data_IF_791426016070
#
_entry.id   IF_791426016070
#
_cell.length_a   1.000
_cell.length_b   1.000
_cell.length_c   1.000
_cell.angle_alpha   90.00
_cell.angle_beta   90.00
_cell.angle_gamma   90.00
#
_symmetry.space_group_name_H-M   'P 1'
#
loop_
_entity.id
_entity.type
_entity.pdbx_description
1 polymer ?
#
# COMPACT_ATOMS: atom_id res chain seq x y z
N UNK A 1 2.62 22.86 1.95
CA UNK A 1 1.63 22.97 0.28
C UNK A 1 0.69 23.13 0.52
N UNK A 2 -0.24 24.40 0.14
CA UNK A 2 -1.39 25.00 -0.38
C UNK A 2 -2.15 23.48 -1.14
N UNK A 3 -3.21 23.31 -0.53
CA UNK A 3 -4.50 22.11 -0.89
C UNK A 3 -5.34 22.99 -1.87
N UNK A 4 -5.20 22.37 -3.27
CA UNK A 4 -6.12 23.42 -4.74
C UNK A 4 -7.30 23.26 -4.15
N UNK A 5 -8.37 24.36 -4.40
CA UNK A 5 -9.61 24.45 -4.56
C UNK A 5 -10.37 23.91 -5.93
N UNK A 6 -11.18 22.94 -6.04
CA UNK A 6 -11.78 22.64 -7.70
C UNK A 6 -13.66 23.23 -7.28
N UNK A 7 -13.89 24.18 -7.99
CA UNK A 7 -14.81 24.37 -8.14
C UNK A 7 -16.12 23.38 -9.26
N UNK A 8 -16.93 22.72 -8.40
CA UNK A 8 -17.59 21.96 -9.92
C UNK A 8 -18.72 22.94 -10.48
N UNK A 9 -19.32 22.55 -11.55
CA UNK A 9 -20.15 22.63 -12.18
C UNK A 9 -21.62 23.39 -11.83
N UNK A 10 -22.11 23.00 -10.48
CA UNK A 10 -22.77 23.41 -9.59
C UNK A 10 -22.15 24.67 -8.47
N UNK A 11 -20.92 24.97 -9.05
CA UNK A 11 -20.88 26.31 -7.93
C UNK A 11 -19.95 25.79 -6.71
N UNK A 12 -19.95 24.46 -6.58
CA UNK A 12 -19.78 23.48 -5.02
C UNK A 12 -18.20 23.65 -4.79
N UNK A 13 -17.47 23.88 -4.48
CA UNK A 13 -15.95 24.21 -4.15
C UNK A 13 -15.91 22.64 -3.22
N UNK A 14 -14.83 22.32 -3.90
CA UNK A 14 -14.19 20.99 -3.06
C UNK A 14 -12.66 21.23 -2.51
N UNK A 15 -11.96 20.81 -1.83
CA UNK A 15 -10.34 20.08 -1.88
C UNK A 15 -10.60 19.34 -2.86
N UNK A 16 -9.06 19.05 -3.63
CA UNK A 16 -8.90 18.05 -4.59
C UNK A 16 -9.03 16.83 -4.32
N UNK A 17 -8.53 16.75 -2.85
CA UNK A 17 -8.54 14.74 -2.78
C UNK A 17 -10.84 14.60 -2.55
N UNK A 18 -10.99 15.57 -2.18
CA UNK A 18 -12.40 15.75 -1.74
C UNK A 18 -13.04 15.19 -2.94
N UNK A 19 -12.75 15.82 -4.05
CA UNK A 19 -13.70 15.95 -5.29
C UNK A 19 -12.78 14.77 -6.24
N UNK A 20 -11.33 13.84 -5.97
CA UNK A 20 -11.04 13.02 -6.23
C UNK A 20 -11.81 11.62 -5.72
N UNK A 21 -11.83 11.53 -4.20
CA UNK A 21 -13.23 10.35 -3.88
C UNK A 21 -14.44 10.68 -4.08
N UNK A 22 -15.08 11.55 -4.93
CA UNK A 22 -15.89 11.18 -5.29
C UNK A 22 -16.24 10.43 -6.71
N UNK A 23 -14.75 10.38 -7.59
CA UNK A 23 -14.72 9.52 -8.39
C UNK A 23 -13.84 8.26 -8.20
N UNK A 24 -14.02 7.58 -6.86
CA UNK A 24 -13.54 6.62 -6.38
C UNK A 24 -11.95 6.79 -5.98
N UNK A 25 -11.77 7.46 -6.28
CA UNK A 25 -9.85 7.94 -6.45
C UNK A 25 -9.45 8.17 -4.88
N UNK A 26 -8.46 7.11 -4.46
CA UNK A 26 -7.65 7.34 -3.20
C UNK A 26 -6.19 8.13 -3.25
N UNK A 27 -5.36 8.35 -2.90
CA UNK A 27 -4.14 9.03 -3.02
C UNK A 27 -3.37 8.98 -1.85
N UNK A 28 -2.30 8.07 -1.91
CA UNK A 28 -1.33 7.75 -1.13
C UNK A 28 0.24 8.48 -1.68
N UNK A 29 0.13 9.72 -0.83
CA UNK A 29 1.56 10.42 -1.66
C UNK A 29 2.66 10.37 -0.06
N UNK A 30 2.40 10.05 1.07
CA UNK A 30 3.39 10.76 1.91
C UNK A 30 3.65 8.91 3.15
N UNK A 31 4.48 8.85 3.82
CA UNK A 31 4.86 8.11 4.65
C UNK A 31 3.71 7.10 5.67
N UNK A 32 3.92 5.80 5.55
CA UNK A 32 2.67 5.13 6.37
C UNK A 32 2.74 5.58 7.94
N UNK A 33 1.22 6.04 8.36
CA UNK A 33 1.75 6.19 10.02
C UNK A 33 0.00 6.19 10.85
N UNK A 34 -0.54 6.05 11.87
CA UNK A 34 -1.98 5.54 12.04
C UNK A 34 -2.87 6.91 11.48
N UNK A 35 -2.41 7.66 11.70
CA UNK A 35 -3.50 8.81 10.89
C UNK A 35 -3.66 8.87 9.83
N UNK A 36 -2.80 8.88 8.59
CA UNK A 36 -2.86 8.41 7.57
C UNK A 36 -3.82 6.85 7.13
N UNK A 37 -3.33 5.93 8.06
CA UNK A 37 -4.05 4.76 7.96
C UNK A 37 -5.38 4.72 8.37
N UNK A 38 -6.10 5.59 9.19
CA UNK A 38 -7.47 5.81 9.80
C UNK A 38 -8.51 6.55 8.77
N UNK A 39 -7.33 7.56 7.74
CA UNK A 39 -8.18 8.30 6.78
C UNK A 39 -8.50 7.47 5.96
N UNK A 40 -7.41 6.99 5.07
CA UNK A 40 -8.01 5.70 3.92
C UNK A 40 -8.70 4.44 4.95
N UNK A 41 -8.71 4.02 5.80
CA UNK A 41 -9.61 3.02 5.88
C UNK A 41 -11.59 3.90 5.67
N UNK A 42 -11.26 5.15 6.46
CA UNK A 42 -12.26 5.55 6.29
C UNK A 42 -12.56 5.89 4.80
N UNK A 43 -11.88 6.48 3.67
CA UNK A 43 -12.38 6.34 2.60
C UNK A 43 -12.91 5.28 2.14
N UNK A 44 -11.92 4.10 2.34
CA UNK A 44 -12.54 2.90 1.80
C UNK A 44 -13.96 2.36 1.80
N UNK A 45 -13.93 2.82 3.33
CA UNK A 45 -15.46 2.13 3.84
C UNK A 45 -16.26 2.80 3.63
N UNK A 46 -16.48 4.55 3.57
CA UNK A 46 -17.51 5.14 2.76
C UNK A 46 -17.63 4.88 1.16
N UNK A 47 -16.73 4.49 0.37
CA UNK A 47 -16.91 3.98 -1.30
C UNK A 47 -17.65 2.59 -1.03
N UNK A 48 -17.16 1.93 -0.34
CA UNK A 48 -17.87 0.59 0.19
C UNK A 48 -19.79 0.69 0.26
N UNK A 49 -19.81 1.67 0.93
CA UNK A 49 -20.87 2.00 1.53
C UNK A 49 -21.98 2.44 0.24
N UNK A 50 -21.09 3.45 -0.20
CA UNK A 50 -22.05 4.00 -1.28
C UNK A 50 -22.26 3.23 -2.37
N UNK A 51 -21.29 2.39 -2.91
CA UNK A 51 -21.06 1.67 -4.17
C UNK A 51 -20.39 0.39 -3.98
N UNK A 52 -21.02 -0.88 -3.18
CA UNK A 52 -20.47 -1.49 -3.29
C UNK A 52 -20.00 -2.97 -4.70
N UNK A 53 -20.09 -1.96 -5.74
CA UNK A 53 -20.12 -3.07 -6.86
C UNK A 53 -18.92 -2.27 -8.01
N UNK A 54 -18.99 -0.72 -7.68
CA UNK A 54 -17.59 -0.13 -8.58
C UNK A 54 -16.43 0.02 -7.92
N UNK A 55 -15.75 -0.37 -8.69
CA UNK A 55 -13.97 -0.19 -8.39
C UNK A 55 -13.75 1.10 -7.74
N UNK A 56 -12.66 0.80 -6.68
CA UNK A 56 -11.74 1.75 -5.75
C UNK A 56 -10.48 1.52 -6.59
N UNK A 57 -10.09 2.89 -6.79
CA UNK A 57 -8.66 3.46 -7.48
C UNK A 57 -7.49 4.00 -6.37
N UNK A 58 -6.38 3.27 -6.39
CA UNK A 58 -5.53 4.03 -5.35
C UNK A 58 -4.15 4.30 -5.69
N UNK A 59 -4.39 5.64 -5.79
CA UNK A 59 -2.66 5.56 -6.56
C UNK A 59 -2.07 6.25 -5.85
N UNK A 60 -0.38 5.59 -5.14
CA UNK A 60 0.66 5.15 -4.34
C UNK A 60 1.39 5.52 -4.55
N UNK A 61 3.05 6.30 -4.43
CA UNK A 61 3.96 7.34 -4.09
C UNK A 61 4.45 7.77 -2.99
N UNK A 62 4.65 6.72 -2.42
CA UNK A 62 5.14 6.27 -0.94
C UNK A 62 6.47 5.38 -0.47
N UNK A 63 7.70 5.84 0.33
CA UNK A 63 8.58 5.34 0.91
C UNK A 63 8.03 4.24 1.38
N UNK A 64 6.98 3.96 2.20
CA UNK A 64 6.93 2.90 3.56
C UNK A 64 6.30 3.32 4.09
N UNK A 65 6.49 2.81 5.66
CA UNK A 65 6.24 3.60 6.99
C UNK A 65 5.82 2.40 7.79
N UNK A 66 5.06 2.62 8.97
CA UNK A 66 4.72 2.10 9.73
C UNK A 66 4.04 0.61 9.39
N UNK A 67 4.23 -0.72 9.78
CA UNK A 67 3.86 -2.09 9.17
C UNK A 67 2.36 -2.24 9.70
N UNK A 68 2.14 -2.06 11.36
CA UNK A 68 0.84 -2.22 11.81
C UNK A 68 -0.30 -1.13 10.81
N UNK A 69 0.34 0.14 10.81
CA UNK A 69 -0.66 1.11 9.98
C UNK A 69 -0.84 0.70 8.41
N UNK A 70 -0.13 -0.30 8.28
CA UNK A 70 -0.08 -0.57 6.59
C UNK A 70 -1.03 -1.90 6.44
N UNK A 71 -0.89 -2.92 7.59
CA UNK A 71 -1.75 -3.99 7.71
C UNK A 71 -3.18 -3.81 7.98
N UNK A 72 -3.22 -2.89 8.47
CA UNK A 72 -5.01 -2.29 8.66
C UNK A 72 -5.40 -2.14 7.15
N UNK A 73 -5.01 -1.13 6.74
CA UNK A 73 -4.75 -0.69 5.11
C UNK A 73 -5.32 -1.79 4.45
N UNK A 74 -4.14 -2.90 4.22
CA UNK A 74 -4.11 -4.28 3.70
C UNK A 74 -4.97 -4.94 3.72
N UNK A 75 -5.55 -4.78 4.97
CA UNK A 75 -6.50 -5.99 5.77
C UNK A 75 -8.11 -5.23 5.06
N UNK A 76 -7.78 -3.97 5.72
CA UNK A 76 -9.21 -3.57 4.70
C UNK A 76 -10.06 -3.27 3.13
N UNK A 77 -8.71 -3.12 2.55
CA UNK A 77 -8.53 -3.95 1.33
C UNK A 77 -9.46 -5.17 0.78
N UNK A 78 -8.79 -6.18 1.36
CA UNK A 78 -9.38 -7.74 1.66
C UNK A 78 -10.47 -7.98 1.77
N UNK A 79 -10.93 -6.89 2.47
CA UNK A 79 -12.36 -6.66 3.18
C UNK A 79 -13.50 -6.77 2.52
N UNK A 80 -12.64 -5.66 1.38
CA UNK A 80 -13.75 -4.97 0.12
C UNK A 80 -14.54 -6.06 -0.55
N UNK A 81 -15.61 -5.78 -0.99
CA UNK A 81 -16.37 -6.49 -1.87
C UNK A 81 -16.45 -6.22 -3.68
N UNK A 82 -16.29 -4.74 -3.71
CA UNK A 82 -15.68 -4.21 -4.85
C UNK A 82 -14.29 -4.97 -5.16
N UNK A 83 -14.05 -4.35 -6.49
CA UNK A 83 -12.63 -4.06 -6.85
C UNK A 83 -11.60 -3.41 -6.59
N UNK A 84 -10.03 -3.39 -6.31
CA UNK A 84 -10.13 -2.51 -5.75
C UNK A 84 -8.74 -1.68 -6.75
N UNK A 85 -8.17 -1.18 -7.37
CA UNK A 85 -7.12 -1.16 -8.66
C UNK A 85 -6.02 0.06 -8.18
N UNK A 86 -4.79 -0.92 -8.02
CA UNK A 86 -3.51 0.45 -7.35
C UNK A 86 -2.38 0.11 -8.41
N UNK A 87 -1.64 1.37 -8.07
CA UNK A 87 -0.86 2.01 -9.29
C UNK A 87 0.08 2.60 -8.36
N UNK A 88 0.98 2.07 -8.45
CA UNK A 88 2.30 2.65 -7.94
C UNK A 88 2.86 3.96 -9.60
N UNK A 89 2.86 5.31 -8.98
CA UNK A 89 3.32 6.30 -9.30
C UNK A 89 4.85 6.77 -8.83
N UNK A 90 5.98 6.93 -9.53
CA UNK A 90 7.15 7.13 -9.20
C UNK A 90 8.06 6.21 -8.10
N UNK A 91 7.43 5.87 -6.88
CA UNK A 91 8.28 5.19 -5.88
C UNK A 91 7.05 4.18 -5.03
N UNK A 92 7.08 2.84 -5.22
CA UNK A 92 6.35 2.24 -3.81
C UNK A 92 7.33 1.67 -3.42
N UNK A 93 7.49 1.77 -1.70
CA UNK A 93 8.84 0.89 -1.65
C UNK A 93 8.49 0.32 0.01
N UNK A 94 8.85 -0.88 0.42
CA UNK A 94 8.28 -1.11 1.94
C UNK A 94 7.50 -1.49 1.76
N UNK A 95 6.37 -0.90 2.62
CA UNK A 95 5.10 -1.21 3.34
C UNK A 95 4.04 -0.45 2.24
N UNK A 96 4.59 0.82 1.04
CA UNK A 96 3.77 1.16 -0.17
C UNK A 96 3.79 0.00 -1.25
N UNK A 97 4.84 -0.72 -1.06
CA UNK A 97 4.82 -2.30 -1.82
C UNK A 97 3.82 -3.49 -1.85
N UNK A 98 3.83 -3.47 -0.27
CA UNK A 98 2.40 -4.30 0.30
C UNK A 98 0.91 -4.17 -0.21
N UNK A 99 0.98 -2.60 0.39
CA UNK A 99 -0.39 -2.12 -0.19
C UNK A 99 -0.38 -2.48 -2.05
N UNK A 100 0.49 -2.24 -2.83
CA UNK A 100 0.30 -2.15 -3.94
C UNK A 100 -0.40 -3.76 -4.46
N UNK A 101 0.95 -4.14 -4.13
CA UNK A 101 0.25 -5.90 -4.25
C UNK A 101 -1.16 -6.47 -3.47
N UNK A 102 -1.90 -5.47 -2.74
CA UNK A 102 -3.22 -5.89 -2.51
C UNK A 102 -4.28 -5.50 -3.11
N UNK A 103 -4.07 -5.13 -4.12
CA UNK A 103 -4.94 -5.12 -5.49
C UNK A 103 -5.57 -5.61 -6.07
N UNK A 104 -6.54 -5.98 -6.40
CA UNK A 104 -7.53 -7.09 -7.17
C UNK A 104 -6.43 -7.71 -8.27
N UNK A 105 -6.15 -9.14 -8.49
CA UNK A 105 -5.34 -10.02 -9.20
C UNK A 105 -5.89 -9.27 -10.72
N UNK A 106 -5.01 -8.42 -11.30
CA UNK A 106 -5.09 -8.14 -13.04
C UNK A 106 -5.32 -6.76 -13.18
N UNK A 107 -5.51 -5.99 -11.60
CA UNK A 107 -5.93 -4.59 -11.46
C UNK A 107 -4.47 -3.95 -10.76
N UNK A 108 -3.53 -4.41 -10.58
CA UNK A 108 -2.33 -3.83 -9.93
C UNK A 108 -1.36 -3.39 -11.29
N UNK A 109 -1.14 -1.84 -10.88
CA UNK A 109 -0.32 -1.01 -11.87
C UNK A 109 0.81 -0.59 -11.43
N UNK A 110 1.83 -0.25 -12.55
CA UNK A 110 2.50 0.77 -12.32
C UNK A 110 3.08 1.14 -13.56
N UNK A 111 3.28 2.90 -13.29
CA UNK A 111 3.78 3.54 -14.40
C UNK A 111 5.31 3.39 -14.94
N UNK A 112 5.57 3.65 -16.27
CA UNK A 112 6.96 3.40 -16.92
C UNK A 112 7.98 3.07 -16.09
N UNK A 113 7.89 4.82 -15.25
CA UNK A 113 8.85 4.90 -15.05
C UNK A 113 9.03 4.88 -13.64
N UNK A 114 7.57 4.52 -13.28
CA UNK A 114 8.17 4.03 -11.22
C UNK A 114 9.11 2.66 -10.94
N UNK A 115 8.90 2.85 -9.90
CA UNK A 115 9.65 1.51 -9.26
C UNK A 115 9.70 1.00 -8.17
N UNK A 116 9.54 -0.25 -7.73
CA UNK A 116 9.26 -0.59 -5.80
C UNK A 116 10.31 -1.42 -5.31
N UNK A 117 10.03 -1.62 -4.18
CA UNK A 117 11.01 -1.86 -3.32
C UNK A 117 10.64 -3.18 -2.14
N UNK A 118 11.17 -3.44 -1.94
CA UNK A 118 10.83 -4.69 -1.13
C UNK A 118 12.37 -4.96 -0.45
N UNK A 119 12.19 -4.85 1.42
CA UNK A 119 12.89 -5.14 2.22
C UNK A 119 12.69 -5.95 3.47
N UNK A 120 12.91 -6.25 4.55
CA UNK A 120 12.91 -6.92 5.67
C UNK A 120 12.30 -5.62 6.92
N UNK A 121 11.57 -6.06 7.77
CA UNK A 121 11.14 -4.68 8.51
C UNK A 121 12.10 -4.21 9.35
N UNK A 122 12.31 -3.10 9.38
CA UNK A 122 13.39 -2.41 10.12
C UNK A 122 12.77 -1.54 11.39
N UNK A 123 13.55 -1.36 12.16
CA UNK A 123 13.00 -0.90 13.75
C UNK A 123 14.29 -0.33 14.47
N UNK A 124 14.03 -0.39 15.80
CA UNK A 124 14.76 -0.44 17.10
C UNK A 124 13.58 -0.76 18.04
N UNK A 125 14.47 -1.19 19.61
CA UNK A 125 14.03 -1.15 20.64
C UNK A 125 14.72 -0.83 21.68
N UNK A 126 13.79 -0.41 22.31
CA UNK A 126 14.51 0.36 23.61
C UNK A 126 13.97 0.16 25.13
N UNK A 127 14.52 -0.14 26.21
CA UNK A 127 13.68 -0.57 27.34
C UNK A 127 14.71 -1.36 27.93
N UNK A 128 14.16 -2.07 29.21
CA UNK A 128 14.50 -2.83 30.10
C UNK A 128 14.62 -4.54 29.05
N UNK A 129 16.19 -5.60 28.82
CA UNK A 129 16.07 -6.35 28.58
C UNK A 129 14.98 -7.06 28.53
N UNK A 130 13.87 -7.35 28.77
CA UNK A 130 12.71 -8.66 28.52
C UNK A 130 11.90 -7.22 27.53
N UNK A 131 11.71 -6.02 27.49
CA UNK A 131 11.14 -5.16 26.86
C UNK A 131 12.05 -5.39 25.17
N UNK A 132 13.17 -5.65 25.13
CA UNK A 132 14.17 -5.37 23.66
C UNK A 132 13.90 -6.83 22.99
N UNK A 133 13.96 -7.84 24.40
CA UNK A 133 13.63 -9.17 23.28
C UNK A 133 11.91 -9.19 22.89
N UNK A 134 10.90 -9.01 23.85
CA UNK A 134 9.51 -9.09 23.13
C UNK A 134 9.76 -8.30 21.67
N UNK A 135 10.03 -7.09 21.69
CA UNK A 135 10.03 -6.29 20.81
C UNK A 135 10.91 -6.75 19.59
N UNK A 136 11.79 -7.63 19.52
CA UNK A 136 12.58 -8.10 18.78
C UNK A 136 11.48 -9.58 18.16
N UNK A 137 11.38 -10.29 19.12
CA UNK A 137 10.01 -11.10 18.60
C UNK A 137 8.76 -10.81 18.21
N UNK A 138 8.66 -9.46 18.46
CA UNK A 138 6.92 -9.11 17.47
C UNK A 138 7.73 -8.49 16.25
N UNK A 139 9.09 -8.28 15.70
CA UNK A 139 9.71 -7.69 14.64
C UNK A 139 9.96 -8.94 13.63
N UNK A 140 10.26 -9.69 14.04
CA UNK A 140 10.20 -10.76 13.61
C UNK A 140 9.13 -11.92 13.53
N UNK A 141 8.19 -11.65 13.86
CA UNK A 141 6.49 -12.05 13.70
C UNK A 141 6.06 -11.11 12.45
N UNK A 142 6.46 -9.96 12.60
CA UNK A 142 5.69 -9.39 11.54
C UNK A 142 6.43 -9.61 10.27
N UNK A 143 8.11 -9.46 10.19
CA UNK A 143 8.75 -9.89 8.96
C UNK A 143 7.78 -11.36 8.61
N UNK A 144 7.77 -12.40 9.00
CA UNK A 144 7.51 -13.83 8.55
C UNK A 144 5.98 -13.46 7.73
N UNK A 145 4.98 -12.87 8.32
CA UNK A 145 3.35 -12.20 7.99
C UNK A 145 3.87 -11.39 6.94
N UNK A 146 4.59 -10.26 6.48
CA UNK A 146 4.78 -9.74 5.29
C UNK A 146 5.36 -10.90 4.23
N UNK A 147 6.18 -11.72 4.38
CA UNK A 147 7.00 -12.54 3.31
C UNK A 147 5.58 -13.71 2.73
N UNK A 148 4.60 -14.06 3.81
CA UNK A 148 3.77 -14.20 3.79
C UNK A 148 2.76 -13.79 2.70
N UNK A 149 2.60 -12.71 2.87
CA UNK A 149 1.64 -12.21 2.25
C UNK A 149 2.39 -11.60 0.66
N UNK A 150 3.47 -11.26 0.88
CA UNK A 150 3.73 -11.10 -0.94
C UNK A 150 4.27 -12.28 -1.28
N UNK A 151 4.70 -13.43 -0.69
CA UNK A 151 4.65 -14.33 -1.83
C UNK A 151 3.08 -14.94 -1.95
N UNK A 152 2.84 -15.17 -1.35
CA UNK A 152 0.91 -15.12 -1.74
C UNK A 152 0.23 -14.07 -3.40
N UNK A 153 0.94 -12.85 -3.15
CA UNK A 153 0.23 -11.86 -3.82
C UNK A 153 1.58 -12.39 -5.15
N UNK A 154 2.74 -11.95 -5.20
CA UNK A 154 3.53 -12.68 -6.53
C UNK A 154 3.79 -13.94 -7.25
N UNK A 155 2.78 -14.79 -6.06
CA UNK A 155 3.23 -16.13 -6.35
C UNK A 155 4.91 -16.84 -6.60
N UNK A 156 5.49 -16.06 -5.64
CA UNK A 156 6.67 -16.56 -5.75
C UNK A 156 6.53 -17.41 -3.81
N UNK A 157 7.02 -18.43 -3.37
CA UNK A 157 7.70 -18.96 -2.51
C UNK A 157 7.74 -17.91 -1.49
N UNK A 158 7.69 -18.64 0.32
CA UNK A 158 8.13 -17.72 1.24
C UNK A 158 9.35 -17.28 1.64
N UNK A 159 10.15 -18.77 1.02
CA UNK A 159 11.64 -18.56 1.07
C UNK A 159 12.07 -17.74 -0.02
N UNK A 160 11.74 -17.86 -1.20
CA UNK A 160 12.26 -16.76 -2.35
C UNK A 160 11.88 -15.13 -1.80
N UNK A 161 10.84 -14.74 -0.88
CA UNK A 161 10.35 -13.77 -0.39
C UNK A 161 11.89 -13.20 0.89
N UNK A 162 12.01 -14.23 1.32
CA UNK A 162 13.00 -13.91 2.57
C UNK A 162 14.44 -13.81 2.23
N UNK A 163 14.53 -14.29 0.59
CA UNK A 163 16.19 -14.15 0.36
C UNK A 163 15.91 -12.94 -0.65
N UNK A 164 14.48 -12.50 -0.86
CA UNK A 164 14.60 -10.69 -1.93
C UNK A 164 14.54 -9.78 -0.84
N UNK A 165 13.81 -9.82 0.42
CA UNK A 165 13.52 -8.97 1.49
C UNK A 165 14.70 -9.44 2.45
N UNK A 166 15.83 -9.85 2.30
CA UNK A 166 16.91 -9.88 3.13
C UNK A 166 17.59 -8.21 3.01
N UNK A 167 17.95 -7.79 2.31
CA UNK A 167 18.29 -6.24 1.99
C UNK A 167 17.39 -5.83 0.94
N UNK A 168 17.82 -4.19 0.61
CA UNK A 168 16.94 -3.03 -0.18
C UNK A 168 16.88 -4.08 -1.72
N UNK A 169 15.54 -4.69 -2.38
CA UNK A 169 15.41 -4.93 -3.81
C UNK A 169 14.41 -4.23 -4.36
N UNK A 170 15.26 -3.35 -4.84
CA UNK A 170 14.98 -2.10 -6.00
C UNK A 170 14.35 -2.96 -7.43
N UNK A 171 13.27 -2.70 -8.33
CA UNK A 171 12.28 -3.64 -9.28
C UNK A 171 12.07 -2.00 -10.19
N UNK A 172 12.05 -1.96 -11.38
CA UNK A 172 11.99 -1.26 -12.23
C UNK A 172 10.53 -1.54 -12.16
N UNK A 173 9.64 -0.95 -13.61
CA UNK A 173 8.15 -1.53 -13.74
C UNK A 173 8.18 -2.65 -14.51
N UNK A 174 9.20 -2.89 -15.68
CA UNK A 174 9.28 -4.31 -16.10
C UNK A 174 9.57 -5.40 -14.92
N UNK A 175 10.56 -5.38 -14.01
CA UNK A 175 10.73 -6.11 -13.02
C UNK A 175 9.64 -6.52 -12.02
N UNK A 176 9.26 -5.43 -11.85
CA UNK A 176 7.65 -5.22 -10.94
C UNK A 176 7.05 -6.54 -11.25
N UNK A 177 6.84 -6.50 -13.13
CA UNK A 177 5.60 -7.71 -13.34
C UNK A 177 6.39 -8.81 -13.39
N UNK A 178 7.22 -8.94 -13.94
CA UNK A 178 8.31 -10.44 -14.04
C UNK A 178 8.05 -11.13 -12.59
N UNK A 179 8.35 -10.38 -11.55
CA UNK A 179 8.45 -10.66 -9.74
C UNK A 179 7.09 -10.99 -9.89
N UNK A 180 5.84 -10.40 -10.40
CA UNK A 180 4.47 -10.76 -9.98
C UNK A 180 3.69 -9.67 -9.10
N UNK A 181 4.67 -8.64 -8.86
CA UNK A 181 3.99 -7.52 -7.77
C UNK A 181 3.26 -6.83 -8.00
N UNK A 182 3.06 -6.93 -9.39
CA UNK A 182 2.19 -6.00 -10.07
C UNK A 182 1.79 -6.28 -11.76
N UNK A 183 0.76 -6.58 -12.28
CA UNK A 183 -0.10 -7.00 -13.36
C UNK A 183 0.26 -6.53 -14.73
N UNK A 184 0.24 -4.84 -14.86
CA UNK A 184 0.43 -4.15 -16.01
C UNK A 184 1.07 -2.67 -15.63
N UNK A 185 2.08 -2.49 -16.78
CA UNK A 185 2.68 -1.24 -16.99
C UNK A 185 1.70 -0.49 -17.79
N UNK A 186 1.82 0.90 -17.48
CA UNK A 186 0.74 2.30 -17.99
C UNK A 186 1.70 3.06 -18.81
#
# INVERSE_FOLDING_TARGET
>A
MTIPTVIDADGRGWDIYSRLLKDRIIVIGTNFNDAMASSIIAQLLLLQAEDPKKDIHIYINSGGGSVTAGLAIFDTINMMSCDVNTYCMGMCASMATVILSAGTKGKRNILKNAHTMVHQVSGGAQGTAADVERTVEFMYSLRKRLNVILANSTGNTVKQMEKYCDRDYYMSAEESVEFGLVDNIL
#
